data_IF_425526406219
#
_entry.id   IF_425526406219
#
_cell.length_a   1.000
_cell.length_b   1.000
_cell.length_c   1.000
_cell.angle_alpha   90.00
_cell.angle_beta   90.00
_cell.angle_gamma   90.00
#
_symmetry.space_group_name_H-M   'P 1'
#
loop_
_entity.id
_entity.type
_entity.pdbx_description
1 polymer ?
#
# COMPACT_ATOMS: atom_id res chain seq x y z
N UNK A 1 16.51 0.06 -12.73
CA UNK A 1 16.35 1.73 -12.24
C UNK A 1 15.90 2.16 -11.39
N UNK A 2 14.70 1.59 -11.00
CA UNK A 2 13.95 2.47 -9.90
C UNK A 2 14.74 1.97 -8.54
N UNK A 3 14.76 0.94 -8.26
CA UNK A 3 15.06 0.15 -7.30
C UNK A 3 16.77 0.62 -6.81
N UNK A 4 17.34 0.53 -7.91
CA UNK A 4 18.99 0.92 -8.28
C UNK A 4 18.67 2.98 -7.57
N UNK A 5 17.54 3.85 -7.88
CA UNK A 5 17.52 5.09 -7.67
C UNK A 5 17.02 5.25 -6.15
N UNK A 6 16.83 4.15 -5.25
CA UNK A 6 16.58 4.26 -4.04
C UNK A 6 17.36 5.16 -2.77
N UNK A 7 16.79 6.09 -2.12
CA UNK A 7 17.45 6.56 -1.01
C UNK A 7 17.24 6.02 0.35
N UNK A 8 18.08 4.93 1.10
CA UNK A 8 17.55 4.80 2.19
C UNK A 8 16.72 5.78 2.94
N UNK A 9 15.90 4.97 3.79
CA UNK A 9 14.37 5.84 4.41
C UNK A 9 14.43 4.61 5.75
N UNK A 10 14.37 5.26 6.73
CA UNK A 10 14.15 5.02 8.12
C UNK A 10 13.06 3.82 8.12
N UNK A 11 12.07 4.03 7.44
CA UNK A 11 10.67 3.85 7.61
C UNK A 11 10.12 2.45 6.38
N UNK A 12 11.20 2.84 5.00
CA UNK A 12 10.96 2.05 4.20
C UNK A 12 12.32 1.29 3.80
N UNK A 13 11.51 0.08 3.61
CA UNK A 13 12.93 -0.62 3.17
C UNK A 13 12.80 -0.96 1.33
N UNK A 14 14.42 -0.55 1.09
CA UNK A 14 14.47 -0.82 -0.19
C UNK A 14 13.18 -2.68 -0.95
N UNK A 15 13.40 -3.38 -0.31
CA UNK A 15 12.26 -4.43 -0.62
C UNK A 15 11.36 -4.02 -0.81
N UNK A 16 10.53 -3.48 0.34
CA UNK A 16 9.02 -2.52 0.32
C UNK A 16 8.95 -1.71 -1.01
N UNK A 17 9.92 -0.65 -0.66
CA UNK A 17 10.03 0.04 -2.03
C UNK A 17 9.72 -0.46 -3.26
N UNK A 18 10.98 -1.57 -3.53
CA UNK A 18 10.87 -2.49 -4.72
C UNK A 18 9.22 -2.86 -5.14
N UNK A 19 8.74 -3.51 -4.14
CA UNK A 19 7.33 -4.06 -4.28
C UNK A 19 6.32 -2.91 -4.55
N UNK A 20 6.13 -2.12 -3.83
CA UNK A 20 5.78 -0.65 -4.04
C UNK A 20 5.52 -0.38 -5.55
N UNK A 21 6.75 -0.01 -5.97
CA UNK A 21 7.19 0.46 -7.42
C UNK A 21 6.63 -0.59 -8.28
N UNK A 22 7.20 -1.84 -8.38
CA UNK A 22 6.71 -2.69 -9.18
C UNK A 22 4.93 -2.71 -9.68
N UNK A 23 4.43 -3.00 -7.97
CA UNK A 23 2.97 -2.93 -8.12
C UNK A 23 2.45 -1.90 -8.53
N UNK A 24 2.95 -0.35 -8.69
CA UNK A 24 2.02 0.56 -9.41
C UNK A 24 2.55 0.47 -10.68
N UNK A 25 3.86 0.61 -11.04
CA UNK A 25 3.70 0.15 -12.64
C UNK A 25 3.31 -1.37 -13.48
N UNK A 26 2.76 -2.12 -12.71
CA UNK A 26 1.85 -3.12 -13.52
C UNK A 26 0.48 -2.85 -13.11
N UNK A 27 -0.23 -2.55 -11.83
CA UNK A 27 -1.52 -1.95 -11.82
C UNK A 27 -1.84 -0.86 -11.71
N UNK A 28 -1.28 0.04 -12.08
CA UNK A 28 -1.48 1.55 -12.18
C UNK A 28 -2.44 2.00 -10.33
N UNK A 29 -1.64 0.99 -9.21
CA UNK A 29 -2.56 0.92 -7.64
C UNK A 29 -1.10 0.71 -7.36
N UNK A 30 -0.81 1.23 -6.16
CA UNK A 30 0.15 0.44 -5.12
C UNK A 30 -0.25 0.93 -3.76
N UNK A 31 -0.01 0.52 -2.60
CA UNK A 31 -0.41 0.43 -1.45
C UNK A 31 0.57 0.60 -0.43
N UNK A 32 1.19 1.30 0.43
CA UNK A 32 1.66 1.21 1.91
C UNK A 32 1.39 1.51 3.22
N UNK A 33 1.30 0.17 3.86
CA UNK A 33 0.68 0.30 5.38
C UNK A 33 1.33 0.65 6.16
N UNK A 34 1.45 2.06 6.88
CA UNK A 34 1.91 2.27 8.44
C UNK A 34 1.66 1.82 9.13
N UNK A 35 3.35 0.34 9.62
CA UNK A 35 2.74 0.28 10.75
C UNK A 35 2.96 1.06 11.73
N UNK A 36 2.26 0.82 13.24
CA UNK A 36 2.24 1.66 14.00
C UNK A 36 2.70 0.88 15.40
N UNK A 37 3.39 1.84 16.54
CA UNK A 37 3.74 1.52 17.78
C UNK A 37 2.60 1.19 18.78
N UNK A 38 2.63 0.82 19.83
CA UNK A 38 0.55 0.72 20.87
C UNK A 38 1.09 1.95 21.40
N UNK A 39 2.19 3.14 21.22
CA UNK A 39 1.89 4.47 21.40
C UNK A 39 1.55 5.27 19.81
N UNK A 40 0.74 4.60 18.99
CA UNK A 40 0.61 5.09 17.54
C UNK A 40 1.60 5.94 17.15
N UNK A 41 3.30 5.46 17.07
CA UNK A 41 4.12 6.44 16.63
C UNK A 41 4.07 5.41 15.42
N UNK A 42 4.38 5.74 14.09
CA UNK A 42 5.07 4.77 12.75
C UNK A 42 6.36 4.02 13.08
N UNK A 43 6.44 2.88 12.65
CA UNK A 43 7.72 2.16 13.06
C UNK A 43 8.31 1.51 11.34
N UNK A 44 7.27 1.64 10.28
CA UNK A 44 7.49 0.69 9.25
C UNK A 44 6.41 1.05 8.32
N UNK A 45 6.67 0.88 7.03
CA UNK A 45 5.96 0.80 6.40
C UNK A 45 6.34 -0.34 5.16
N UNK A 46 4.97 -1.17 4.90
CA UNK A 46 5.53 -2.64 4.89
C UNK A 46 4.28 -2.19 3.06
N UNK A 47 4.95 -2.98 2.06
CA UNK A 47 4.16 -2.30 0.87
C UNK A 47 2.91 -3.64 0.88
N UNK A 48 2.14 -3.50 0.88
CA UNK A 48 0.61 -4.08 0.90
C UNK A 48 0.19 -4.53 -1.11
N UNK A 49 0.59 -6.17 -1.69
CA UNK A 49 0.45 -6.49 -2.69
C UNK A 49 -1.27 -5.71 -3.43
N UNK A 50 -0.86 -5.01 -4.14
CA UNK A 50 -2.31 -4.47 -4.91
C UNK A 50 -3.46 -5.61 -5.69
N UNK A 51 -3.06 -6.43 -5.43
CA UNK A 51 -3.49 -7.43 -6.60
C UNK A 51 -4.52 -7.91 -5.54
N UNK A 52 -4.14 -8.09 -4.21
CA UNK A 52 -5.19 -8.32 -2.82
C UNK A 52 -5.71 -7.12 -1.98
N UNK A 53 -5.03 -6.03 -2.21
CA UNK A 53 -5.71 -4.98 -1.58
C UNK A 53 -6.66 -4.67 -2.22
N UNK A 54 -8.24 -3.57 -1.93
CA UNK A 54 -9.18 -3.46 -2.47
C UNK A 54 -9.44 -2.23 -1.13
N UNK A 55 -9.74 -1.10 -2.10
CA UNK A 55 -10.03 0.33 -1.81
C UNK A 55 -11.80 0.43 -1.23
N UNK A 56 -12.20 0.32 -0.14
CA UNK A 56 -13.56 0.15 0.69
C UNK A 56 -14.30 1.43 0.15
N UNK A 57 -15.57 1.57 0.19
CA UNK A 57 -16.27 2.47 -0.27
C UNK A 57 -16.47 3.97 0.26
N UNK A 58 -15.91 3.38 1.76
CA UNK A 58 -16.01 4.92 2.59
C UNK A 58 -14.79 5.11 2.40
N UNK A 59 -13.85 6.57 2.62
CA UNK A 59 -12.69 7.20 2.35
C UNK A 59 -11.76 6.56 3.69
N UNK A 60 -10.70 6.40 2.93
CA UNK A 60 -9.45 5.91 3.63
C UNK A 60 -9.80 4.66 4.62
N UNK A 61 -10.39 3.73 3.90
CA UNK A 61 -11.00 2.21 4.24
C UNK A 61 -10.27 1.58 3.40
N UNK A 62 -9.86 0.16 3.95
CA UNK A 62 -8.73 -0.67 2.76
C UNK A 62 -9.02 -2.00 3.65
N UNK A 63 -9.05 -2.83 2.59
CA UNK A 63 -8.54 -4.23 3.42
C UNK A 63 -8.04 -5.28 2.37
N UNK A 64 -7.43 -6.22 3.12
CA UNK A 64 -6.57 -7.22 2.48
C UNK A 64 -7.60 -8.48 2.25
N UNK A 65 -7.25 -8.66 1.05
CA UNK A 65 -8.28 -9.77 0.79
C UNK A 65 -7.77 -10.98 -0.20
N UNK A 66 -6.64 -11.95 0.17
CA UNK A 66 -6.00 -13.00 -0.48
C UNK A 66 -6.67 -13.80 -0.72
N UNK A 67 -7.94 -14.08 -0.29
CA UNK A 67 -9.16 -14.90 -0.86
C UNK A 67 -10.32 -14.44 -0.30
N UNK A 68 -11.55 -15.77 -0.60
CA UNK A 68 -12.47 -15.20 -0.31
C UNK A 68 -13.31 -15.72 1.28
N UNK A 69 -12.74 -15.94 1.58
CA UNK A 69 -13.31 -16.73 3.23
C UNK A 69 -12.65 -15.71 4.74
N UNK A 70 -11.83 -14.77 4.44
CA UNK A 70 -11.24 -13.59 5.35
C UNK A 70 -11.05 -12.90 4.78
N UNK A 71 -11.46 -11.87 4.28
CA UNK A 71 -10.96 -10.14 4.24
C UNK A 71 -10.44 -9.44 5.49
N UNK A 72 -9.51 -8.93 5.50
CA UNK A 72 -8.91 -8.10 6.85
C UNK A 72 -8.84 -7.12 6.44
N UNK A 73 -9.45 -6.14 7.71
CA UNK A 73 -9.53 -4.63 7.13
C UNK A 73 -8.10 -3.63 7.69
N UNK A 74 -7.84 -3.09 7.07
CA UNK A 74 -6.89 -2.55 7.31
C UNK A 74 -6.75 -1.36 8.82
N UNK A 75 -6.39 -0.94 9.61
CA UNK A 75 -6.22 0.11 10.22
C UNK A 75 -6.70 1.13 9.25
N UNK A 76 -7.88 1.94 9.62
CA UNK A 76 -8.55 3.27 9.28
C UNK A 76 -7.35 4.03 9.15
N UNK A 77 -7.10 5.40 7.90
CA UNK A 77 -6.01 5.93 7.81
C UNK A 77 -4.43 5.69 7.83
N UNK A 78 -4.07 4.00 7.95
CA UNK A 78 -2.59 3.36 7.50
C UNK A 78 -2.34 3.44 6.61
N UNK A 79 -3.28 3.75 5.17
CA UNK A 79 -3.10 3.25 4.45
C UNK A 79 -2.46 4.30 3.35
N UNK A 80 -1.49 4.61 2.67
CA UNK A 80 -1.22 5.12 1.70
C UNK A 80 -1.31 4.71 0.20
N UNK A 81 -1.96 5.23 -0.63
CA UNK A 81 -2.60 4.50 -1.87
C UNK A 81 -1.83 5.34 -3.10
N UNK A 82 -1.02 5.09 -3.39
CA UNK A 82 -0.57 5.62 -5.32
C UNK A 82 -1.38 5.13 -6.06
N UNK A 83 -2.27 6.09 -7.15
CA UNK A 83 -3.22 5.79 -8.08
C UNK A 83 -2.82 6.61 -9.94
N UNK A 84 -2.71 5.62 -9.74
CA UNK A 84 -2.39 6.54 -11.32
C UNK A 84 -3.83 6.73 -11.90
N UNK A 85 -3.62 8.24 -12.39
CA UNK A 85 -4.96 9.05 -12.62
C UNK A 85 -5.73 8.03 -13.75
N UNK A 86 -6.38 7.14 -14.46
CA UNK A 86 -6.36 6.87 -15.75
C UNK A 86 -8.34 6.92 -15.45
N UNK A 87 -8.61 7.82 -16.51
CA UNK A 87 -9.76 8.57 -17.21
C UNK A 87 -10.48 7.90 -16.87
N UNK A 88 -10.75 6.26 -17.26
CA UNK A 88 -11.57 5.37 -17.19
C UNK A 88 -11.87 4.60 -16.02
N UNK A 89 -10.79 5.07 -14.50
CA UNK A 89 -10.58 4.38 -13.20
C UNK A 89 -12.17 5.35 -12.51
N UNK A 90 -13.31 4.85 -12.53
CA UNK A 90 -13.93 5.28 -11.66
C UNK A 90 -13.43 5.40 -10.05
N UNK A 91 -13.76 6.15 -9.07
CA UNK A 91 -13.46 6.59 -7.79
C UNK A 91 -14.35 6.04 -6.87
#
# INVERSE_FOLDING_TARGET
ILASTFIPHPLLSQQDFSRFVLDFLVFGNAFLEARKSVTGKVIRLDASPAKYTRRGVEEDVYWWVPGFSQPQQFEPGSVFHLLEPDINQKL
#
